data_IF_802741985603
#
_entry.id   IF_802741985603
#
_cell.length_a   1.000
_cell.length_b   1.000
_cell.length_c   1.000
_cell.angle_alpha   90.00
_cell.angle_beta   90.00
_cell.angle_gamma   90.00
#
_symmetry.space_group_name_H-M   'P 1'
#
loop_
_entity.id
_entity.type
_entity.pdbx_description
1 polymer ?
#
# COMPACT_ATOMS: atom_id res chain seq x y z
N UNK A 1 1.58 9.72 -12.84
CA UNK A 1 1.58 8.12 -13.51
C UNK A 1 0.89 7.09 -13.28
N UNK A 2 0.53 6.36 -13.96
CA UNK A 2 -0.48 5.47 -13.69
C UNK A 2 0.05 3.82 -14.31
N UNK A 3 0.04 3.07 -13.47
CA UNK A 3 0.23 1.58 -14.15
C UNK A 3 -1.32 0.70 -14.18
N UNK A 4 -1.33 -0.31 -14.56
CA UNK A 4 -2.29 -1.83 -14.28
C UNK A 4 -2.37 -2.47 -15.55
N UNK A 5 -3.58 -3.23 -15.88
CA UNK A 5 -4.01 -4.55 -16.91
C UNK A 5 -4.49 -3.67 -18.09
N UNK A 6 -4.50 -3.72 -19.53
CA UNK A 6 -5.55 -3.81 -20.14
C UNK A 6 -5.54 -5.00 -21.32
N UNK A 7 -6.88 -5.48 -21.55
CA UNK A 7 -6.97 -6.47 -22.58
C UNK A 7 -7.71 -5.27 -23.43
N UNK A 8 -7.84 -4.20 -23.71
CA UNK A 8 -8.47 -3.85 -24.81
C UNK A 8 -7.54 -2.95 -25.99
N UNK A 9 -7.66 -3.49 -27.11
CA UNK A 9 -6.59 -3.35 -28.24
C UNK A 9 -7.03 -1.85 -28.51
N UNK A 10 -7.99 -0.78 -28.48
CA UNK A 10 -8.09 0.71 -28.19
C UNK A 10 -8.11 1.51 -27.38
N UNK A 11 -7.40 0.76 -25.89
CA UNK A 11 -6.68 1.43 -25.24
C UNK A 11 -5.64 3.16 -25.16
N UNK A 12 -6.10 4.21 -24.77
CA UNK A 12 -5.85 5.25 -25.87
C UNK A 12 -4.26 5.28 -25.57
N UNK A 13 -3.34 5.61 -26.80
CA UNK A 13 -2.16 5.68 -26.63
C UNK A 13 -1.26 6.82 -27.02
N UNK A 14 -0.47 7.74 -26.22
CA UNK A 14 0.35 8.84 -26.34
C UNK A 14 1.75 8.71 -26.49
N UNK A 15 2.63 9.13 -27.79
CA UNK A 15 3.86 8.55 -27.09
C UNK A 15 4.47 7.73 -27.01
N UNK A 16 3.90 6.43 -27.40
CA UNK A 16 3.67 5.69 -27.16
C UNK A 16 5.54 4.12 -27.58
N UNK A 17 5.57 3.50 -26.38
CA UNK A 17 7.00 2.74 -26.93
C UNK A 17 6.20 1.34 -27.84
N UNK A 18 5.16 1.14 -27.24
CA UNK A 18 4.14 -0.52 -27.62
C UNK A 18 3.01 0.61 -28.04
N UNK A 19 2.69 0.78 -29.39
CA UNK A 19 1.42 1.45 -29.27
C UNK A 19 0.36 0.38 -29.75
N UNK A 20 0.48 -0.77 -29.81
CA UNK A 20 -0.78 -2.00 -29.53
C UNK A 20 -0.21 -2.97 -28.55
N UNK A 21 -0.86 -3.48 -28.13
CA UNK A 21 -0.96 -4.99 -27.55
C UNK A 21 0.16 -6.03 -27.93
N UNK A 22 0.50 -7.06 -27.32
CA UNK A 22 1.62 -8.40 -28.10
C UNK A 22 0.61 -9.41 -27.44
N UNK A 23 0.03 -9.28 -25.97
CA UNK A 23 -0.89 -10.61 -26.20
C UNK A 23 -2.41 -10.48 -26.02
N UNK A 24 -2.97 -10.97 -24.82
CA UNK A 24 -4.49 -11.07 -24.47
C UNK A 24 -4.28 -9.94 -23.76
N UNK A 25 -3.18 -9.32 -23.16
CA UNK A 25 -3.42 -8.11 -22.00
C UNK A 25 -2.42 -7.54 -21.54
N UNK A 26 -2.28 -7.10 -21.64
CA UNK A 26 -0.74 -6.42 -21.19
C UNK A 26 -1.02 -5.20 -20.36
N UNK A 27 0.18 -5.23 -19.48
CA UNK A 27 0.47 -3.89 -18.70
C UNK A 27 0.28 -2.35 -19.53
N UNK A 28 0.14 -1.22 -18.67
CA UNK A 28 0.10 -0.36 -19.32
C UNK A 28 0.88 0.80 -18.53
N UNK A 29 1.46 1.52 -18.98
CA UNK A 29 2.24 3.03 -18.33
C UNK A 29 1.67 4.34 -18.87
N UNK A 30 0.69 5.03 -18.23
CA UNK A 30 0.29 6.37 -18.59
C UNK A 30 0.76 7.33 -17.69
N UNK A 31 0.78 8.63 -18.02
CA UNK A 31 1.46 10.08 -17.69
C UNK A 31 -0.03 10.97 -17.52
N UNK A 32 -0.56 11.36 -17.06
CA UNK A 32 -0.93 12.41 -17.34
C UNK A 32 -0.58 13.79 -16.60
N UNK A 33 -0.96 15.05 -17.27
CA UNK A 33 -0.66 16.12 -17.38
C UNK A 33 -1.41 16.86 -15.32
N UNK A 34 -0.26 17.50 -14.72
CA UNK A 34 -0.76 17.49 -13.64
C UNK A 34 -1.86 19.18 -13.14
N UNK A 35 -1.86 20.21 -14.55
CA UNK A 35 -2.64 21.14 -14.45
C UNK A 35 -3.57 20.84 -15.27
N UNK A 36 -4.65 19.68 -16.44
CA UNK A 36 -5.67 19.90 -16.60
C UNK A 36 -6.06 18.07 -16.72
N UNK A 37 -4.88 17.58 -16.48
CA UNK A 37 -5.38 15.81 -16.22
C UNK A 37 -5.24 15.16 -17.65
N UNK A 38 -4.79 15.71 -18.53
CA UNK A 38 -4.58 15.35 -19.93
C UNK A 38 -3.68 14.35 -20.46
N UNK A 39 -3.90 12.85 -21.30
CA UNK A 39 -2.83 12.03 -21.35
C UNK A 39 -2.04 12.71 -22.39
N UNK A 40 -0.40 12.74 -21.69
CA UNK A 40 1.06 13.09 -22.09
C UNK A 40 1.99 12.12 -22.69
N UNK A 41 1.40 10.65 -22.09
CA UNK A 41 2.34 9.43 -22.48
C UNK A 41 0.95 8.71 -22.29
N UNK A 42 0.87 7.53 -22.81
CA UNK A 42 0.32 6.32 -22.75
C UNK A 42 1.06 4.95 -23.21
N UNK A 43 1.33 3.74 -23.17
CA UNK A 43 2.06 2.46 -23.70
C UNK A 43 1.44 1.53 -23.11
N UNK A 44 1.22 0.60 -23.97
CA UNK A 44 1.56 -0.87 -23.59
C UNK A 44 2.57 -1.22 -23.31
N UNK A 45 3.15 -1.79 -22.65
CA UNK A 45 3.85 -2.60 -22.09
C UNK A 45 4.05 -4.44 -21.51
N UNK A 46 4.55 -4.96 -22.06
CA UNK A 46 4.42 -6.82 -22.68
C UNK A 46 5.02 -7.28 -23.52
N UNK A 47 4.62 -9.00 -23.83
CA UNK A 47 4.79 -9.60 -24.16
C UNK A 47 3.80 -10.59 -25.19
N UNK A 48 3.72 -11.83 -25.27
CA UNK A 48 2.82 -12.24 -25.95
C UNK A 48 1.93 -12.88 -24.82
N UNK A 49 1.43 -12.73 -24.15
CA UNK A 49 0.95 -13.24 -23.32
C UNK A 49 0.53 -12.54 -22.32
N UNK A 50 0.07 -12.30 -20.75
CA UNK A 50 -0.73 -11.61 -20.25
C UNK A 50 0.31 -10.93 -19.15
N UNK A 51 0.54 -9.25 -18.97
CA UNK A 51 0.84 -8.76 -17.96
C UNK A 51 0.39 -8.03 -17.32
N UNK A 52 0.60 -7.91 -15.84
CA UNK A 52 -0.03 -6.72 -14.86
C UNK A 52 0.84 -5.85 -14.50
N UNK A 53 0.36 -4.53 -14.43
CA UNK A 53 1.38 -3.47 -13.46
C UNK A 53 0.96 -3.97 -12.09
N UNK A 54 1.90 -3.67 -11.06
CA UNK A 54 1.70 -3.89 -9.97
C UNK A 54 1.49 -2.46 -8.83
N UNK A 55 2.59 -2.10 -9.41
CA UNK A 55 3.03 -0.83 -8.77
C UNK A 55 4.07 -0.04 -9.72
N UNK A 56 4.38 1.40 -9.37
CA UNK A 56 5.16 2.33 -10.24
C UNK A 56 5.76 3.59 -9.12
N UNK A 57 7.02 3.63 -9.23
CA UNK A 57 7.42 4.86 -8.95
C UNK A 57 8.47 5.83 -9.76
N UNK A 58 8.73 7.14 -9.51
CA UNK A 58 9.31 8.01 -10.37
C UNK A 58 10.81 8.54 -10.19
N UNK A 59 11.81 8.27 -10.09
CA UNK A 59 13.21 8.36 -9.88
C UNK A 59 13.49 10.16 -9.66
N UNK A 60 14.30 10.37 -8.59
CA UNK A 60 14.71 11.72 -8.67
C UNK A 60 15.92 11.89 -9.76
N UNK A 61 15.86 10.76 -10.84
CA UNK A 61 16.47 11.41 -11.88
C UNK A 61 15.37 11.74 -13.11
N UNK A 62 14.25 11.32 -12.67
CA UNK A 62 13.20 11.42 -13.82
C UNK A 62 12.86 10.35 -14.40
N UNK A 63 13.65 9.23 -14.31
CA UNK A 63 13.38 7.74 -14.73
C UNK A 63 11.75 6.89 -14.33
N UNK A 64 11.22 5.91 -14.62
CA UNK A 64 10.29 5.67 -14.26
C UNK A 64 10.35 4.00 -13.41
N UNK A 65 9.89 3.58 -12.67
CA UNK A 65 11.01 2.29 -12.33
C UNK A 65 9.19 1.33 -12.15
N UNK A 66 8.89 0.57 -12.30
CA UNK A 66 7.37 -0.05 -12.13
C UNK A 66 8.28 -1.73 -12.04
N UNK A 67 7.19 -2.23 -10.89
CA UNK A 67 7.14 -3.85 -11.08
C UNK A 67 5.45 -4.19 -11.27
N UNK A 68 5.56 -5.74 -11.22
CA UNK A 68 4.24 -6.54 -12.00
C UNK A 68 4.83 -7.83 -12.16
N UNK A 69 3.59 -8.79 -12.70
CA UNK A 69 3.39 -10.18 -13.09
C UNK A 69 3.71 -10.15 -14.78
N UNK A 70 4.40 -11.25 -14.86
CA UNK A 70 4.38 -11.67 -16.72
C UNK A 70 4.27 -13.34 -16.20
N UNK A 71 3.40 -14.01 -18.05
CA UNK A 71 4.14 -15.06 -18.08
C UNK A 71 4.05 -15.35 -19.51
N UNK A 72 4.76 -14.22 -20.01
CA UNK A 72 5.55 -14.42 -21.18
C UNK A 72 6.63 -14.45 -21.06
N UNK A 73 6.93 -15.22 -21.83
CA UNK A 73 8.46 -15.66 -22.44
C UNK A 73 9.63 -14.43 -23.23
N UNK A 74 8.85 -13.82 -23.66
CA UNK A 74 9.20 -12.84 -24.62
C UNK A 74 8.56 -11.71 -24.02
N UNK A 75 8.48 -11.10 -23.04
CA UNK A 75 8.83 -10.07 -22.17
C UNK A 75 9.68 -9.13 -22.32
N UNK A 76 9.73 -7.85 -22.06
CA UNK A 76 10.94 -6.73 -22.88
C UNK A 76 12.28 -6.57 -22.29
N UNK A 77 12.82 -7.61 -21.36
CA UNK A 77 14.05 -7.65 -21.08
C UNK A 77 15.36 -7.20 -21.45
N UNK A 78 16.30 -6.10 -20.38
CA UNK A 78 17.27 -5.87 -20.79
C UNK A 78 18.08 -5.43 -19.87
N UNK A 79 19.07 -6.41 -20.20
CA UNK A 79 20.18 -6.42 -19.16
C UNK A 79 19.86 -7.22 -17.70
N UNK A 80 18.67 -8.53 -18.06
CA UNK A 80 18.38 -8.67 -16.56
C UNK A 80 19.52 -9.61 -15.84
N UNK A 81 18.92 -9.69 -14.41
CA UNK A 81 19.40 -10.25 -13.48
C UNK A 81 19.24 -11.83 -13.89
N UNK A 82 17.92 -11.97 -13.99
CA UNK A 82 17.07 -13.26 -14.61
C UNK A 82 16.61 -13.09 -15.74
N UNK A 83 17.06 -13.89 -16.74
CA UNK A 83 16.96 -13.45 -18.09
C UNK A 83 15.33 -14.57 -18.78
N UNK A 84 15.49 -15.20 -17.80
CA UNK A 84 14.15 -16.23 -18.44
C UNK A 84 13.28 -16.48 -17.32
N UNK A 85 11.78 -17.11 -17.97
CA UNK A 85 10.79 -17.66 -16.82
C UNK A 85 11.46 -18.14 -16.22
N UNK A 86 10.66 -18.69 -15.12
CA UNK A 86 11.08 -20.78 -14.61
C UNK A 86 9.94 -21.12 -14.41
N UNK A 87 8.46 -20.86 -14.57
CA UNK A 87 7.41 -21.27 -14.89
C UNK A 87 7.78 -22.96 -15.02
N UNK A 88 6.88 -23.54 -14.04
CA UNK A 88 7.09 -25.11 -14.46
C UNK A 88 4.85 -25.36 -14.71
N UNK A 89 3.77 -24.50 -14.36
CA UNK A 89 2.77 -24.54 -14.08
C UNK A 89 2.08 -23.42 -15.34
N UNK A 90 1.01 -23.86 -15.83
CA UNK A 90 0.40 -22.58 -16.94
C UNK A 90 -0.62 -21.96 -15.70
N UNK A 91 -0.87 -20.61 -16.09
CA UNK A 91 -1.13 -20.13 -14.92
C UNK A 91 -0.51 -19.24 -13.75
N UNK A 92 0.93 -19.65 -13.77
CA UNK A 92 1.56 -18.89 -13.16
C UNK A 92 2.34 -17.66 -13.76
N UNK A 93 2.60 -16.65 -12.90
CA UNK A 93 3.20 -15.61 -13.78
C UNK A 93 4.68 -15.59 -12.57
N UNK A 94 5.52 -14.91 -13.53
CA UNK A 94 7.22 -14.15 -12.69
C UNK A 94 6.78 -12.98 -12.70
N UNK A 95 7.43 -12.13 -11.32
CA UNK A 95 7.58 -11.24 -10.83
C UNK A 95 8.65 -10.55 -11.85
N UNK A 96 8.06 -9.31 -12.28
CA UNK A 96 9.70 -8.24 -12.85
C UNK A 96 9.41 -7.16 -12.93
N UNK A 97 10.68 -6.58 -12.63
CA UNK A 97 11.50 -4.79 -12.45
C UNK A 97 11.75 -4.78 -13.92
N UNK A 98 11.39 -3.60 -14.02
CA UNK A 98 11.07 -2.46 -15.07
C UNK A 98 11.83 -1.25 -15.15
N UNK A 99 13.12 -0.55 -15.37
CA UNK A 99 13.29 1.06 -15.53
C UNK A 99 13.04 1.27 -16.85
N UNK A 100 12.33 2.57 -17.18
CA UNK A 100 12.29 2.81 -18.63
C UNK A 100 12.73 4.29 -18.43
N UNK A 101 13.18 5.22 -19.12
CA UNK A 101 13.66 6.34 -19.71
C UNK A 101 11.93 6.96 -18.85
N UNK A 102 12.58 8.65 -18.57
CA UNK A 102 11.38 9.22 -18.01
C UNK A 102 10.32 9.88 -18.83
N UNK A 103 10.74 9.50 -20.46
CA UNK A 103 9.63 9.96 -21.80
C UNK A 103 9.11 8.75 -21.61
N UNK A 104 9.41 7.41 -21.64
CA UNK A 104 8.87 6.37 -21.15
C UNK A 104 9.43 5.54 -22.92
N UNK A 105 10.11 6.38 -23.18
CA UNK A 105 10.85 5.64 -24.85
C UNK A 105 11.53 4.69 -25.01
N UNK A 106 12.29 4.61 -24.05
CA UNK A 106 13.41 3.41 -23.93
C UNK A 106 13.21 2.49 -22.77
N UNK A 107 13.23 1.26 -22.84
CA UNK A 107 13.45 0.26 -21.41
C UNK A 107 15.36 0.47 -21.09
N UNK A 108 15.20 1.29 -20.17
CA UNK A 108 16.79 1.10 -19.64
C UNK A 108 17.46 -0.04 -18.73
N UNK A 109 16.47 -0.88 -18.08
CA UNK A 109 17.03 -2.27 -17.62
C UNK A 109 15.43 -2.76 -17.32
N UNK A 110 15.31 -4.36 -17.14
CA UNK A 110 14.13 -5.01 -17.20
C UNK A 110 14.66 -6.65 -17.41
N UNK A 111 14.07 -6.93 -16.05
CA UNK A 111 14.48 -8.62 -15.65
C UNK A 111 13.07 -9.08 -15.37
N UNK A 112 12.93 -10.41 -15.48
CA UNK A 112 11.95 -11.44 -14.31
C UNK A 112 12.94 -11.73 -13.32
N UNK A 113 11.79 -11.61 -12.27
CA UNK A 113 12.43 -12.64 -10.49
C UNK A 113 11.34 -13.39 -10.05
N UNK A 114 11.56 -14.79 -10.28
CA UNK A 114 10.71 -15.54 -9.71
C UNK A 114 11.05 -17.09 -10.23
N UNK A 115 10.72 -18.10 -9.57
CA UNK A 115 10.78 -19.44 -9.20
C UNK A 115 9.58 -20.07 -10.05
N UNK A 116 9.44 -21.43 -10.19
CA UNK A 116 8.61 -22.52 -10.31
C UNK A 116 7.31 -22.17 -10.83
N UNK A 117 6.79 -21.63 -9.58
CA UNK A 117 4.97 -20.95 -9.08
C UNK A 117 5.09 -19.90 -9.49
N UNK A 118 4.13 -19.24 -8.57
CA UNK A 118 3.31 -18.20 -9.05
C UNK A 118 4.19 -16.97 -8.12
N UNK A 119 4.52 -15.81 -8.53
CA UNK A 119 5.45 -14.72 -8.45
C UNK A 119 4.95 -13.79 -9.01
N UNK A 120 4.75 -12.76 -8.20
CA UNK A 120 3.77 -11.24 -8.11
C UNK A 120 4.52 -9.93 -7.33
N UNK A 121 5.00 -9.08 -8.41
CA UNK A 121 5.77 -8.00 -7.99
C UNK A 121 4.25 -6.87 -7.98
N UNK A 122 4.27 -6.48 -6.67
CA UNK A 122 2.89 -6.02 -5.76
C UNK A 122 3.44 -4.30 -6.00
N UNK A 123 4.55 -4.40 -4.57
CA UNK A 123 4.96 -2.98 -4.39
C UNK A 123 6.06 -2.74 -5.25
N UNK A 124 6.80 -1.15 -5.34
CA UNK A 124 8.49 -0.44 -5.48
C UNK A 124 8.62 0.35 -4.89
N UNK A 125 10.04 0.38 -4.34
CA UNK A 125 10.01 1.86 -3.46
C UNK A 125 11.89 2.17 -4.03
N UNK A 126 11.73 3.36 -3.93
CA UNK A 126 13.71 4.19 -4.07
C UNK A 126 13.79 4.42 -3.13
N UNK A 127 15.60 4.28 -2.76
CA UNK A 127 16.11 5.33 -1.57
C UNK A 127 16.66 6.25 -2.37
N UNK A 128 17.64 7.32 -1.54
CA UNK A 128 18.09 8.45 -2.07
C UNK A 128 19.20 8.59 -3.62
N UNK A 129 19.38 6.95 -3.47
CA UNK A 129 20.71 6.66 -4.01
C UNK A 129 20.27 5.66 -5.36
N UNK A 130 18.56 5.61 -5.57
CA UNK A 130 17.92 5.13 -6.48
C UNK A 130 18.12 3.61 -6.65
N UNK A 131 18.63 2.93 -5.44
CA UNK A 131 18.32 1.49 -5.70
C UNK A 131 16.90 1.47 -5.51
N UNK A 132 16.85 -0.04 -6.02
CA UNK A 132 15.45 -0.49 -6.80
C UNK A 132 15.04 -1.78 -5.41
N UNK A 133 13.97 -0.78 -4.67
CA UNK A 133 13.15 -1.89 -3.62
C UNK A 133 11.85 -2.28 -3.67
N UNK A 134 11.74 -3.76 -3.79
CA UNK A 134 10.42 -4.24 -4.11
C UNK A 134 9.77 -5.08 -3.84
N UNK A 135 8.83 -5.70 -3.62
CA UNK A 135 8.14 -6.55 -2.50
C UNK A 135 6.59 -7.13 -3.37
N UNK A 136 6.40 -8.51 -3.08
CA UNK A 136 5.67 -9.38 -3.78
C UNK A 136 5.13 -10.59 -2.78
N UNK A 137 4.78 -11.29 -3.93
CA UNK A 137 3.66 -12.95 -3.38
C UNK A 137 4.61 -13.76 -4.13
N UNK A 138 4.67 -14.61 -3.25
CA UNK A 138 5.64 -15.70 -4.33
C UNK A 138 5.17 -17.05 -3.43
N UNK A 139 4.33 -18.15 -4.68
CA UNK A 139 4.21 -19.43 -4.10
C UNK A 139 5.54 -20.46 -4.35
N UNK A 140 6.70 -19.45 -5.18
CA UNK A 140 7.99 -20.80 -5.23
C UNK A 140 8.70 -21.00 -3.93
N UNK A 141 8.82 -22.16 -4.17
CA UNK A 141 10.19 -22.62 -2.93
C UNK A 141 11.31 -22.36 -3.61
N UNK A 142 11.72 -22.33 -4.74
CA UNK A 142 12.69 -21.98 -5.34
C UNK A 142 12.69 -20.41 -5.96
N UNK A 143 11.97 -19.53 -5.39
CA UNK A 143 12.29 -18.18 -5.56
C UNK A 143 13.83 -17.84 -5.34
N UNK A 144 14.29 -16.87 -6.62
CA UNK A 144 15.79 -16.45 -6.48
C UNK A 144 16.24 -15.41 -5.63
N UNK A 145 16.42 -16.00 -3.99
CA UNK A 145 17.15 -15.64 -2.78
C UNK A 145 18.65 -15.56 -3.32
N UNK A 146 18.71 -14.48 -2.77
CA UNK A 146 20.23 -13.91 -2.17
C UNK A 146 20.50 -12.97 -0.80
N UNK A 147 21.29 -13.27 -0.28
CA UNK A 147 22.00 -12.58 1.28
C UNK A 147 19.76 -12.82 2.45
N UNK A 148 19.46 -13.76 1.72
CA UNK A 148 17.94 -13.88 2.68
C UNK A 148 18.07 -13.82 3.88
N UNK A 149 17.14 -13.22 4.31
CA UNK A 149 16.73 -12.84 5.89
C UNK A 149 15.89 -14.33 6.50
N UNK A 150 15.26 -14.88 5.62
CA UNK A 150 14.27 -16.16 5.91
C UNK A 150 14.34 -16.52 4.66
N UNK A 151 15.17 -18.01 4.40
CA UNK A 151 15.37 -18.54 3.31
C UNK A 151 14.56 -19.35 2.81
N UNK A 152 13.52 -19.60 3.77
CA UNK A 152 12.76 -20.68 3.61
C UNK A 152 11.27 -20.24 3.21
N UNK A 153 10.72 -20.51 1.99
CA UNK A 153 9.43 -20.74 2.01
C UNK A 153 8.21 -21.57 3.28
N UNK A 154 7.58 -20.85 3.77
CA UNK A 154 6.67 -21.07 5.24
C UNK A 154 5.43 -21.41 4.78
N UNK A 155 4.76 -20.62 3.31
CA UNK A 155 3.61 -20.05 3.55
C UNK A 155 2.69 -21.28 2.64
N UNK A 156 1.22 -21.57 2.86
CA UNK A 156 0.54 -22.74 2.42
C UNK A 156 -0.10 -22.26 1.00
N UNK A 157 0.46 -21.12 0.24
CA UNK A 157 0.14 -20.81 -1.22
C UNK A 157 0.73 -19.42 -1.38
N UNK A 158 0.79 -18.75 -0.51
CA UNK A 158 1.67 -17.52 -1.21
C UNK A 158 2.48 -17.13 0.58
N UNK A 159 3.84 -16.48 0.36
CA UNK A 159 4.75 -16.17 1.51
C UNK A 159 5.20 -14.63 0.74
N UNK A 160 5.23 -13.34 1.05
CA UNK A 160 5.64 -12.21 1.11
C UNK A 160 6.56 -12.39 0.83
N UNK A 161 7.38 -11.85 -0.58
CA UNK A 161 8.80 -11.44 -0.47
C UNK A 161 9.43 -9.82 -0.25
N UNK A 162 10.25 -9.63 -0.56
CA UNK A 162 11.11 -8.38 -0.25
C UNK A 162 12.24 -8.36 -0.84
N UNK A 163 12.82 -7.80 -2.05
CA UNK A 163 14.27 -7.46 -2.43
C UNK A 163 14.43 -6.42 -2.68
N UNK A 164 16.20 -6.15 -3.00
CA UNK A 164 16.85 -5.15 -3.25
C UNK A 164 17.71 -4.79 -4.55
N UNK A 165 17.55 -4.51 -5.45
CA UNK A 165 18.71 -4.10 -6.65
C UNK A 165 19.23 -3.21 -6.62
N UNK A 166 20.36 -3.29 -7.16
CA UNK A 166 20.98 -1.97 -6.96
C UNK A 166 21.20 -0.81 -8.41
N UNK A 167 20.91 0.46 -7.91
CA UNK A 167 20.43 1.57 -8.49
C UNK A 167 20.89 1.31 -10.01
N UNK A 168 21.89 0.60 -10.64
CA UNK A 168 22.69 -0.09 -11.75
C UNK A 168 21.63 -0.76 -12.33
N UNK A 169 20.76 -1.70 -11.72
CA UNK A 169 20.09 -2.89 -12.47
C UNK A 169 20.95 -4.22 -12.25
N UNK A 170 22.85 -3.67 -12.08
CA UNK A 170 23.92 -4.96 -12.17
C UNK A 170 23.64 -6.20 -11.12
N UNK A 171 22.95 -5.96 -10.03
CA UNK A 171 22.67 -7.25 -9.66
C UNK A 171 21.72 -6.96 -8.28
N UNK A 172 21.01 -7.88 -7.51
CA UNK A 172 19.76 -8.58 -6.49
C UNK A 172 21.24 -8.35 -5.39
N UNK A 173 20.81 -7.51 -4.55
CA UNK A 173 21.83 -7.19 -3.13
C UNK A 173 21.10 -8.03 -2.43
N UNK A 174 19.78 -8.18 -2.17
CA UNK A 174 19.23 -9.42 -1.23
C UNK A 174 17.99 -9.85 -1.98
N UNK A 175 16.79 -10.63 -1.35
CA UNK A 175 15.80 -11.05 -1.41
C UNK A 175 15.74 -12.12 -0.64
N UNK A 176 14.30 -12.10 -0.16
CA UNK A 176 14.00 -13.07 1.11
C UNK A 176 12.36 -13.39 1.25
N UNK A 177 12.04 -14.44 1.77
CA UNK A 177 10.28 -14.65 2.24
C UNK A 177 10.32 -13.84 3.55
N UNK A 178 8.95 -13.63 3.66
CA UNK A 178 9.00 -12.79 4.68
C UNK A 178 6.77 -13.39 4.74
N UNK A 179 7.01 -14.69 5.76
CA UNK A 179 6.09 -15.06 6.00
C UNK A 179 5.76 -16.22 7.42
N UNK A 180 4.99 -17.14 7.15
CA UNK A 180 4.76 -18.05 8.13
C UNK A 180 4.06 -18.99 7.93
N UNK A 181 2.83 -19.84 8.50
CA UNK A 181 2.73 -21.32 7.82
C UNK A 181 1.10 -20.99 7.02
N UNK A 182 0.36 -19.83 6.82
CA UNK A 182 -0.59 -19.45 6.00
C UNK A 182 -0.11 -18.36 4.84
N UNK A 183 -1.13 -17.64 4.27
CA UNK A 183 -0.94 -16.89 3.11
C UNK A 183 -0.52 -15.37 4.12
N UNK A 184 0.80 -15.25 2.69
CA UNK A 184 1.22 -13.81 3.79
C UNK A 184 1.28 -12.93 2.56
N UNK A 185 0.88 -11.42 2.38
CA UNK A 185 0.23 -10.74 1.03
C UNK A 185 1.00 -9.55 1.44
N UNK A 186 1.92 -9.39 0.12
CA UNK A 186 2.43 -7.68 0.15
C UNK A 186 1.38 -6.95 -0.39
N UNK A 187 0.53 -5.53 -0.04
CA UNK A 187 -0.05 -5.00 -0.85
C UNK A 187 0.73 -3.13 -0.62
N UNK A 188 1.70 -3.09 0.19
CA UNK A 188 2.00 -1.53 -0.35
C UNK A 188 3.80 -1.97 0.23
N UNK A 189 4.37 -1.01 -0.35
CA UNK A 189 6.37 -0.65 0.44
C UNK A 189 6.67 0.95 0.71
N UNK A 190 7.04 1.32 1.30
CA UNK A 190 7.31 2.48 1.07
C UNK A 190 9.09 2.78 1.57
N UNK A 191 10.01 3.27 1.58
CA UNK A 191 11.38 3.06 1.51
C UNK A 191 11.83 4.71 2.37
N UNK A 192 12.34 4.56 3.63
CA UNK A 192 13.14 5.80 4.56
C UNK A 192 13.98 6.33 4.13
N UNK A 193 14.44 7.52 3.97
CA UNK A 193 15.86 8.33 3.38
C UNK A 193 17.16 7.83 4.28
N UNK A 194 17.02 6.54 5.08
CA UNK A 194 17.99 5.73 5.68
C UNK A 194 18.15 4.44 4.83
N UNK A 195 17.20 4.14 3.76
CA UNK A 195 17.38 2.95 3.05
C UNK A 195 16.70 2.00 3.84
N UNK A 196 15.94 2.08 4.90
CA UNK A 196 14.90 0.69 5.13
C UNK A 196 14.06 0.62 4.43
N UNK A 197 13.44 -0.06 4.31
CA UNK A 197 12.22 -0.97 3.72
C UNK A 197 11.14 -0.80 5.01
N UNK A 198 9.80 -0.30 4.26
CA UNK A 198 8.79 -1.09 5.24
C UNK A 198 7.74 -1.69 4.32
N UNK A 199 7.09 -2.63 4.59
CA UNK A 199 6.09 -3.53 4.06
C UNK A 199 4.92 -3.76 4.85
N UNK A 200 3.97 -3.46 4.49
CA UNK A 200 2.56 -3.94 4.32
C UNK A 200 1.79 -4.80 3.51
N UNK A 201 0.65 -5.67 4.72
CA UNK A 201 -0.27 -6.28 4.11
C UNK A 201 -1.10 -6.74 4.84
N UNK A 202 -0.98 -8.35 4.60
CA UNK A 202 -2.13 -9.22 5.30
C UNK A 202 -1.40 -10.18 5.70
N UNK A 203 -1.58 -11.13 6.61
CA UNK A 203 -1.52 -12.76 7.14
C UNK A 203 -2.02 -12.91 7.76
N UNK A 204 -2.46 -14.50 7.32
CA UNK A 204 -3.05 -15.41 7.96
C UNK A 204 -2.03 -16.44 9.01
N UNK A 205 -1.07 -16.05 9.30
CA UNK A 205 0.38 -17.02 9.95
C UNK A 205 0.62 -16.72 11.21
N UNK A 206 0.20 -17.54 12.21
CA UNK A 206 0.29 -17.37 13.83
C UNK A 206 1.81 -17.16 13.79
N UNK A 207 2.94 -18.00 13.34
CA UNK A 207 3.93 -18.08 13.18
C UNK A 207 4.81 -16.93 12.00
N UNK A 208 3.94 -16.06 11.85
CA UNK A 208 4.68 -14.55 10.77
C UNK A 208 6.05 -14.12 12.09
N UNK A 209 7.17 -13.73 11.03
CA UNK A 209 7.93 -12.89 12.06
C UNK A 209 8.11 -11.79 12.94
N UNK A 210 7.74 -11.91 14.20
CA UNK A 210 7.47 -10.36 14.80
C UNK A 210 9.34 -10.45 15.65
N UNK A 211 9.32 -8.93 15.90
CA UNK A 211 10.51 -8.67 16.55
C UNK A 211 10.30 -8.81 18.35
N UNK A 212 10.67 -9.21 19.49
CA UNK A 212 10.62 -8.93 20.50
C UNK A 212 10.45 -7.24 20.83
N UNK A 213 9.13 -6.71 21.46
CA UNK A 213 8.71 -5.50 21.77
C UNK A 213 8.37 -4.69 20.89
N UNK A 214 7.72 -5.13 19.86
CA UNK A 214 6.78 -4.66 18.88
C UNK A 214 5.83 -4.22 19.44
N UNK A 215 4.85 -3.44 18.91
CA UNK A 215 3.64 -2.86 19.24
C UNK A 215 2.60 -4.33 19.53
N UNK A 216 2.72 -5.20 18.92
CA UNK A 216 1.40 -6.55 18.68
C UNK A 216 2.51 -7.74 18.24
N UNK A 217 3.09 -8.40 19.14
CA UNK A 217 4.19 -9.44 18.57
C UNK A 217 3.65 -10.96 18.40
N UNK A 218 2.05 -11.15 18.44
CA UNK A 218 1.62 -12.29 18.79
C UNK A 218 0.36 -11.93 17.79
N UNK A 219 -0.16 -13.06 17.04
CA UNK A 219 -1.46 -12.71 16.25
C UNK A 219 -2.58 -12.79 16.61
N UNK A 220 -3.78 -12.02 16.47
CA UNK A 220 -4.67 -11.55 17.17
C UNK A 220 -6.00 -12.45 16.66
N UNK A 221 -6.00 -12.50 14.93
CA UNK A 221 -6.92 -12.95 14.17
C UNK A 221 -7.41 -13.98 14.61
N UNK A 222 -8.74 -14.18 14.71
CA UNK A 222 -9.58 -15.41 15.18
C UNK A 222 -9.21 -16.43 14.18
N UNK A 223 -9.89 -18.04 14.44
CA UNK A 223 -9.66 -19.29 13.80
C UNK A 223 -11.65 -19.68 13.34
N UNK A 224 -11.73 -19.57 11.94
CA UNK A 224 -13.00 -19.91 11.87
C UNK A 224 -13.94 -18.51 11.94
N UNK A 225 -13.60 -17.40 12.22
CA UNK A 225 -14.50 -16.38 12.57
C UNK A 225 -14.16 -15.14 11.38
N UNK A 226 -13.91 -15.94 10.08
CA UNK A 226 -13.76 -14.54 8.89
C UNK A 226 -14.51 -14.82 7.82
N UNK A 227 -15.25 -13.51 6.97
CA UNK A 227 -15.68 -13.52 6.39
C UNK A 227 -17.65 -13.88 6.36
N UNK A 228 -18.01 -12.66 5.73
CA UNK A 228 -19.82 -13.28 5.16
C UNK A 228 -19.10 -14.62 4.53
N UNK A 229 -20.24 -15.32 4.35
CA UNK A 229 -20.45 -16.25 3.26
C UNK A 229 -20.20 -16.75 2.15
N UNK A 230 -19.52 -17.82 1.49
CA UNK A 230 -19.79 -19.24 2.01
C UNK A 230 -18.01 -18.85 2.48
N UNK A 231 -17.95 -19.94 3.77
CA UNK A 231 -17.10 -19.97 4.63
C UNK A 231 -16.18 -20.87 3.85
N UNK A 232 -14.79 -20.32 4.00
CA UNK A 232 -13.77 -21.69 3.91
C UNK A 232 -13.28 -21.86 5.22
N UNK A 233 -13.74 -23.07 5.91
CA UNK A 233 -13.44 -23.63 7.75
C UNK A 233 -12.29 -23.73 7.73
N UNK A 234 -11.68 -23.36 7.27
CA UNK A 234 -10.17 -24.15 7.38
C UNK A 234 -8.97 -23.04 7.40
N UNK A 235 -8.98 -21.88 7.20
CA UNK A 235 -9.09 -20.42 7.07
C UNK A 235 -8.77 -20.01 8.70
N UNK A 236 -7.13 -19.09 9.02
CA UNK A 236 -7.51 -18.17 10.08
C UNK A 236 -7.95 -16.62 9.35
N UNK A 237 -8.36 -15.81 10.14
CA UNK A 237 -8.60 -14.26 9.69
C UNK A 237 -6.99 -14.09 9.40
N UNK A 238 -7.45 -12.72 9.32
CA UNK A 238 -5.95 -11.83 8.44
C UNK A 238 -5.97 -10.48 9.49
N UNK A 239 -4.41 -10.66 10.06
CA UNK A 239 -3.83 -9.30 11.17
C UNK A 239 -3.12 -8.33 9.54
N UNK A 240 -3.12 -7.53 9.53
CA UNK A 240 -2.03 -6.23 9.16
C UNK A 240 -0.94 -6.29 9.79
N UNK A 241 0.03 -6.63 8.67
CA UNK A 241 2.03 -7.39 9.52
C UNK A 241 2.14 -5.71 9.08
N UNK A 242 3.24 -4.94 10.10
CA UNK A 242 4.03 -3.86 9.53
C UNK A 242 5.97 -4.70 9.98
N UNK A 243 6.69 -4.44 8.86
CA UNK A 243 7.85 -4.99 8.95
C UNK A 243 8.66 -4.26 8.21
N UNK A 244 9.57 -3.46 8.97
CA UNK A 244 10.98 -2.86 8.59
C UNK A 244 11.78 -3.47 8.70
N UNK A 245 12.27 -3.55 7.47
CA UNK A 245 13.94 -4.17 7.06
C UNK A 245 15.18 -2.83 6.94
N UNK A 246 16.09 -3.49 7.92
CA UNK A 246 17.17 -2.87 7.68
C UNK A 246 18.08 -2.83 6.13
N UNK A 247 18.78 -1.58 5.54
CA UNK A 247 18.85 -1.59 4.35
C UNK A 247 19.74 -2.54 3.45
N UNK A 248 20.54 -3.64 4.60
CA UNK A 248 20.85 -4.77 3.69
C UNK A 248 19.62 -6.11 3.69
N UNK A 249 18.97 -5.79 3.92
CA UNK A 249 17.91 -6.89 4.12
C UNK A 249 18.14 -7.91 4.72
N UNK A 250 19.31 -8.25 5.45
CA UNK A 250 20.37 -8.75 7.06
C UNK A 250 19.47 -8.31 8.03
N UNK A 251 18.24 -7.82 8.47
CA UNK A 251 17.56 -7.93 9.92
C UNK A 251 16.46 -7.17 9.66
N UNK A 252 15.28 -7.44 10.38
CA UNK A 252 14.28 -6.86 10.82
C UNK A 252 14.86 -5.42 11.70
N UNK A 253 14.47 -4.67 11.35
CA UNK A 253 14.60 -3.03 12.63
C UNK A 253 13.47 -3.16 13.22
N UNK A 254 12.05 -3.74 13.14
CA UNK A 254 10.55 -4.53 13.59
C UNK A 254 10.22 -5.23 12.68
N UNK A 255 9.02 -5.78 13.32
CA UNK A 255 7.76 -6.80 12.85
C UNK A 255 6.95 -6.61 13.39
N UNK A 256 5.85 -6.25 13.43
CA UNK A 256 4.69 -6.22 14.01
C UNK A 256 2.95 -6.65 13.51
N UNK A 257 2.28 -7.61 14.06
CA UNK A 257 1.17 -7.12 13.80
C UNK A 257 -0.19 -5.40 13.89
N UNK A 258 -0.57 -5.57 13.12
CA UNK A 258 -1.97 -4.43 13.91
C UNK A 258 -3.26 -5.46 13.39
N UNK A 259 -3.87 -5.87 14.32
CA UNK A 259 -5.12 -6.63 14.24
C UNK A 259 -5.63 -7.03 15.46
N UNK A 260 -7.13 -7.54 15.17
CA UNK A 260 -8.12 -8.15 16.07
C UNK A 260 -9.14 -9.42 16.12
N UNK A 261 -9.95 -9.66 16.38
CA UNK A 261 -10.52 -11.42 16.21
C UNK A 261 -10.94 -11.22 14.55
N UNK A 262 -10.68 -10.49 13.72
CA UNK A 262 -11.55 -10.80 12.62
C UNK A 262 -10.53 -10.26 11.40
N UNK A 263 -10.97 -9.96 9.93
CA UNK A 263 -10.43 -9.18 8.91
C UNK A 263 -9.73 -7.91 8.99
N UNK A 264 -8.41 -8.11 8.70
CA UNK A 264 -7.89 -6.52 8.63
C UNK A 264 -6.88 -6.75 7.69
N UNK A 265 -6.66 -5.40 6.64
CA UNK A 265 -6.02 -5.29 5.74
C UNK A 265 -5.46 -4.24 5.80
N UNK A 266 -3.79 -3.97 5.60
CA UNK A 266 -3.13 -2.71 5.63
C UNK A 266 -3.12 -2.70 3.93
N UNK A 267 -3.53 -1.91 3.78
CA UNK A 267 -3.61 -1.40 1.84
C UNK A 267 -2.31 -0.06 1.35
N UNK A 268 -2.10 0.45 2.29
CA UNK A 268 -1.20 1.72 2.24
C UNK A 268 -0.35 1.82 3.12
N UNK A 269 1.02 2.38 3.11
CA UNK A 269 2.09 2.42 4.04
C UNK A 269 2.61 4.18 3.37
N UNK A 270 3.27 4.83 4.34
CA UNK A 270 4.30 5.70 4.18
C UNK A 270 5.09 6.13 5.14
N UNK A 271 5.83 6.81 5.44
CA UNK A 271 6.80 6.83 6.69
C UNK A 271 7.55 8.67 5.91
N UNK A 272 7.60 8.91 7.93
CA UNK A 272 8.26 10.26 7.55
C UNK A 272 9.55 10.62 7.87
N UNK A 273 10.24 11.46 7.47
CA UNK A 273 11.34 11.98 8.14
C UNK A 273 12.11 11.30 9.55
N UNK A 274 11.19 11.04 10.20
CA UNK A 274 11.31 10.75 11.86
C UNK A 274 11.42 9.18 11.59
N UNK A 275 11.04 8.42 10.55
CA UNK A 275 11.18 7.03 10.69
C UNK A 275 9.68 6.30 10.87
N UNK A 276 8.73 6.72 11.42
CA UNK A 276 7.37 6.77 11.74
C UNK A 276 6.46 5.80 10.45
N UNK A 277 6.03 4.53 10.58
CA UNK A 277 4.97 4.54 9.50
C UNK A 277 3.49 4.52 10.02
N UNK A 278 2.88 4.95 8.86
CA UNK A 278 1.72 5.14 8.71
C UNK A 278 0.75 4.45 8.14
N UNK A 279 0.10 3.79 8.28
CA UNK A 279 -0.32 2.42 7.76
C UNK A 279 -2.00 2.75 7.54
N UNK A 280 -2.56 2.58 6.25
CA UNK A 280 -4.12 2.62 6.31
C UNK A 280 -4.65 1.62 5.43
N UNK A 281 -5.90 0.89 5.63
CA UNK A 281 -6.35 0.16 5.11
C UNK A 281 -7.60 -0.24 6.05
N UNK A 282 -8.27 -1.56 5.99
CA UNK A 282 -9.58 -1.88 6.53
C UNK A 282 -9.84 -2.76 7.93
N UNK A 283 -10.43 -2.82 8.54
CA UNK A 283 -11.09 -3.82 9.76
C UNK A 283 -12.34 -3.87 9.54
N UNK A 284 -12.67 -5.48 9.93
CA UNK A 284 -14.03 -6.22 10.63
C UNK A 284 -14.00 -6.02 12.25
N UNK A 285 -12.95 -6.17 12.70
CA UNK A 285 -13.08 -6.45 14.27
C UNK A 285 -13.38 -5.31 15.10
N UNK A 286 -14.06 -5.49 15.57
CA UNK A 286 -14.74 -5.17 17.09
C UNK A 286 -13.56 -5.14 18.10
N UNK A 287 -12.91 -5.68 18.29
CA UNK A 287 -11.29 -5.65 18.97
C UNK A 287 -10.45 -4.84 18.42
N UNK A 288 -9.94 -4.37 17.42
CA UNK A 288 -9.41 -3.45 16.54
C UNK A 288 -8.92 -2.53 17.76
N UNK A 289 -7.38 -2.76 18.10
CA UNK A 289 -6.94 -2.23 19.09
C UNK A 289 -6.78 -0.05 18.63
N UNK A 290 -8.32 0.38 18.68
CA UNK A 290 -8.66 1.76 18.61
C UNK A 290 -8.29 2.32 19.70
N UNK A 291 -7.14 3.53 19.49
CA UNK A 291 -7.54 4.49 20.78
C UNK A 291 -8.70 5.50 20.73
N UNK A 292 -8.97 5.59 21.66
CA UNK A 292 -10.43 6.37 21.60
C UNK A 292 -11.88 5.96 20.68
N UNK A 293 -12.89 5.68 21.23
CA UNK A 293 -13.97 4.93 20.78
C UNK A 293 -14.58 5.86 19.68
N UNK A 294 -14.17 5.30 18.27
CA UNK A 294 -14.50 5.37 17.18
C UNK A 294 -15.80 4.87 16.72
N UNK A 295 -16.35 4.98 16.02
CA UNK A 295 -18.21 4.83 15.75
C UNK A 295 -17.60 2.77 15.31
N UNK A 296 -19.00 2.34 16.27
CA UNK A 296 -18.67 0.57 16.77
C UNK A 296 -19.13 -0.08 15.04
N UNK A 297 -19.17 0.75 13.96
CA UNK A 297 -19.19 0.02 12.47
C UNK A 297 -17.46 0.71 11.81
N UNK A 298 -16.54 0.97 12.49
CA UNK A 298 -15.63 1.91 11.65
C UNK A 298 -15.11 1.01 11.09
N UNK A 299 -15.01 1.34 9.32
CA UNK A 299 -14.17 -0.23 8.62
C UNK A 299 -12.52 0.34 8.82
N UNK A 300 -12.43 1.84 7.49
CA UNK A 300 -11.21 2.28 7.27
C UNK A 300 -10.65 2.17 8.66
N UNK A 301 -9.38 2.39 8.29
CA UNK A 301 -8.45 2.68 10.05
C UNK A 301 -6.77 3.35 9.24
N UNK A 302 -6.34 4.52 9.71
CA UNK A 302 -5.20 4.80 9.73
C UNK A 302 -4.34 4.61 11.17
N UNK A 303 -3.46 3.95 10.84
CA UNK A 303 -2.33 3.89 12.26
C UNK A 303 -1.18 4.30 11.87
N UNK A 304 -0.84 4.92 13.42
CA UNK A 304 0.73 5.31 13.20
C UNK A 304 1.59 4.68 14.35
N UNK A 305 2.84 3.78 13.56
CA UNK A 305 3.41 3.60 14.64
C UNK A 305 4.82 4.49 14.75
N UNK A 306 5.22 4.37 16.11
CA UNK A 306 6.47 4.75 15.98
C UNK A 306 8.01 4.44 15.35
N UNK A 307 8.95 5.20 15.30
CA UNK A 307 9.98 4.61 14.33
C UNK A 307 10.88 3.43 14.77
N UNK A 308 10.09 2.65 16.06
CA UNK A 308 10.75 1.27 16.90
C UNK A 308 9.87 0.27 16.33
N UNK A 309 8.53 0.53 15.61
CA UNK A 309 7.26 0.04 15.96
C UNK A 309 6.81 -0.73 17.19
N UNK A 310 7.22 0.09 18.34
CA UNK A 310 6.77 -0.38 19.83
C UNK A 310 5.21 0.51 19.91
N UNK A 311 5.11 1.48 19.91
CA UNK A 311 4.07 2.15 19.76
C UNK A 311 2.98 2.54 18.81
N UNK A 312 2.08 2.24 18.87
CA UNK A 312 1.15 2.72 18.31
C UNK A 312 0.60 3.59 18.82
N UNK A 313 0.81 4.72 18.07
CA UNK A 313 0.41 6.43 18.66
C UNK A 313 -0.70 6.75 18.85
N UNK A 314 -1.70 5.97 17.50
CA UNK A 314 -3.26 6.80 17.61
C UNK A 314 -3.95 5.49 15.93
N UNK A 315 -4.58 5.23 16.19
CA UNK A 315 -5.65 4.73 15.22
C UNK A 315 -6.86 5.24 14.97
N UNK A 316 -6.98 5.71 13.59
CA UNK A 316 -7.92 6.73 13.01
C UNK A 316 -9.10 5.94 12.72
N UNK A 317 -10.50 5.75 13.16
CA UNK A 317 -11.65 4.98 12.32
C UNK A 317 -12.33 6.44 11.44
N UNK A 318 -12.48 5.50 10.51
CA UNK A 318 -13.35 6.49 9.35
C UNK A 318 -14.64 5.44 9.09
N UNK A 319 -15.84 6.26 9.36
CA UNK A 319 -17.04 5.60 8.81
C UNK A 319 -17.68 4.13 9.52
N UNK A 320 -18.65 4.46 10.04
CA UNK A 320 -19.85 3.31 9.47
C UNK A 320 -20.21 2.62 8.37
N UNK A 321 -20.18 1.73 7.85
CA UNK A 321 -21.04 1.28 6.55
C UNK A 321 -20.10 -0.31 5.75
N UNK A 322 -21.34 -0.61 5.19
CA UNK A 322 -20.65 -2.13 4.53
C UNK A 322 -19.64 -1.17 3.43
N UNK A 323 -18.56 -2.00 3.46
CA UNK A 323 -17.51 -2.38 2.45
C UNK A 323 -17.05 -0.68 2.18
N UNK A 324 -16.26 -0.20 3.10
CA UNK A 324 -15.73 1.29 3.01
C UNK A 324 -13.98 0.58 2.94
N UNK A 325 -13.08 1.24 2.23
CA UNK A 325 -11.60 0.79 2.26
C UNK A 325 -10.78 2.06 2.16
N UNK A 326 -9.95 2.59 2.80
CA UNK A 326 -8.65 2.93 2.23
C UNK A 326 -8.22 2.33 1.47
N UNK A 327 -6.98 2.86 0.50
CA UNK A 327 -5.95 2.56 -0.27
C UNK A 327 -4.85 2.83 -0.17
N UNK A 328 -4.79 4.40 -0.34
CA UNK A 328 -3.24 5.33 -0.54
C UNK A 328 -2.97 6.10 0.83
N UNK A 329 -2.39 5.92 0.88
CA UNK A 329 -1.62 7.14 2.01
C UNK A 329 -0.12 7.34 1.47
N UNK A 330 0.20 8.85 1.86
CA UNK A 330 1.54 9.72 1.39
C UNK A 330 1.69 10.48 2.66
N UNK A 331 2.58 11.02 3.15
CA UNK A 331 3.36 12.01 4.23
C UNK A 331 4.20 13.15 3.90
N UNK A 332 3.81 14.17 3.97
CA UNK A 332 4.81 14.81 3.30
C UNK A 332 5.71 15.67 4.28
N UNK A 333 6.54 16.86 4.64
CA UNK A 333 7.67 17.08 5.24
C UNK A 333 7.12 17.63 6.66
N UNK A 334 6.32 17.96 6.57
CA UNK A 334 4.98 18.42 7.69
C UNK A 334 4.77 17.63 8.45
N UNK A 335 4.64 16.33 8.14
CA UNK A 335 3.87 15.16 8.53
C UNK A 335 2.45 14.95 8.69
N UNK A 336 1.81 15.75 7.62
CA UNK A 336 0.33 15.87 6.64
C UNK A 336 0.69 14.62 6.18
N UNK A 337 -1.14 13.98 6.45
CA UNK A 337 -1.04 12.98 5.80
C UNK A 337 -1.84 13.00 4.37
N UNK A 338 -1.83 12.22 3.49
CA UNK A 338 -2.75 12.36 2.33
C UNK A 338 -3.33 11.07 1.85
N UNK A 339 -4.89 10.68 2.26
CA UNK A 339 -5.11 9.91 2.38
C UNK A 339 -6.37 9.32 0.87
N UNK A 340 -6.46 7.96 0.48
CA UNK A 340 -7.41 8.13 -0.65
C UNK A 340 -8.29 6.49 -0.09
N UNK A 341 -9.34 6.63 -0.31
CA UNK A 341 -10.26 5.69 0.01
C UNK A 341 -11.35 5.11 -1.21
N UNK A 342 -12.48 4.01 -0.73
CA UNK A 342 -13.34 4.32 -1.28
C UNK A 342 -14.48 4.26 -0.49
N UNK A 343 -15.80 4.46 -0.28
CA UNK A 343 -16.77 4.73 0.02
C UNK A 343 -17.80 3.81 -0.93
N UNK A 344 -18.76 3.16 0.24
CA UNK A 344 -19.92 2.35 -1.10
C UNK A 344 -21.36 3.25 -0.94
N UNK A 345 -21.65 3.64 -0.09
CA UNK A 345 -22.89 4.28 0.19
C UNK A 345 -22.91 5.66 0.39
N UNK A 346 -22.99 6.80 0.09
CA UNK A 346 -23.27 6.62 -2.02
C UNK A 346 -21.57 6.30 -2.00
N UNK A 347 -21.80 5.82 -3.29
CA UNK A 347 -19.87 5.55 -3.63
C UNK A 347 -19.33 6.39 -3.97
N UNK A 348 -18.14 6.95 -3.37
CA UNK A 348 -17.56 8.24 -3.36
C UNK A 348 -16.08 7.61 -2.98
N UNK A 349 -15.01 8.71 -3.81
CA UNK A 349 -13.42 8.50 -3.55
C UNK A 349 -13.16 9.68 -3.09
N UNK A 350 -12.98 9.53 -1.71
CA UNK A 350 -12.19 10.60 -0.86
C UNK A 350 -10.73 10.32 -1.14
N UNK A 351 -10.47 11.80 -1.08
CA UNK A 351 -8.99 12.36 -1.34
C UNK A 351 -9.30 13.59 0.18
N UNK A 352 -8.52 13.01 1.08
CA UNK A 352 -8.07 14.01 2.30
C UNK A 352 -6.66 14.33 2.77
N UNK A 353 -6.23 15.97 3.39
CA UNK A 353 -5.54 16.13 4.24
C UNK A 353 -5.47 15.96 5.44
N UNK A 354 -4.67 15.40 6.23
CA UNK A 354 -4.68 15.52 7.57
C UNK A 354 -3.61 16.39 8.41
N UNK A 355 -3.97 17.37 8.50
CA UNK A 355 -3.38 18.28 9.45
C UNK A 355 -2.89 18.08 10.91
N UNK A 356 -1.82 17.62 10.99
CA UNK A 356 -1.64 17.58 12.70
C UNK A 356 -1.84 18.71 13.34
N UNK A 357 -1.70 19.96 12.92
CA UNK A 357 -1.82 21.11 13.46
C UNK A 357 -2.95 22.00 13.71
N UNK A 358 -3.76 21.39 12.96
CA UNK A 358 -5.48 21.74 13.44
C UNK A 358 -5.99 21.46 14.35
N UNK A 359 -6.42 22.54 14.82
CA UNK A 359 -7.57 22.35 17.02
C UNK A 359 -8.99 22.28 16.34
N UNK A 360 -9.73 21.44 15.82
CA UNK A 360 -10.87 21.28 15.92
C UNK A 360 -11.65 20.79 17.17
N UNK A 361 -11.72 21.84 18.28
CA UNK A 361 -12.55 21.67 19.41
C UNK A 361 -13.45 23.42 19.18
N UNK A 362 -14.50 22.32 18.59
CA UNK A 362 -15.50 23.15 18.74
C UNK A 362 -16.56 23.29 19.12
N UNK A 363 -16.79 22.44 20.28
CA UNK A 363 -17.36 22.06 21.66
C UNK A 363 -17.01 21.86 22.60
N UNK A 364 -15.51 23.02 23.41
CA UNK A 364 -15.57 22.85 24.83
C UNK A 364 -16.33 22.52 25.62
N UNK A 365 -15.41 21.64 26.75
CA UNK A 365 -14.51 22.05 27.63
C UNK A 365 -13.37 20.74 27.39
N UNK A 366 -13.50 19.72 26.74
CA UNK A 366 -13.01 18.35 27.26
C UNK A 366 -12.02 17.61 26.22
N UNK A 367 -11.53 19.14 25.07
CA UNK A 367 -10.61 18.92 24.20
C UNK A 367 -11.17 17.99 22.95
N UNK A 368 -11.01 17.74 21.78
CA UNK A 368 -11.92 17.25 20.62
C UNK A 368 -12.19 15.68 20.62
N UNK A 369 -13.19 15.82 20.87
CA UNK A 369 -14.60 14.18 20.99
C UNK A 369 -15.62 14.35 19.79
N UNK A 370 -16.29 13.26 20.91
CA UNK A 370 -17.87 12.88 19.57
C UNK A 370 -18.51 14.02 19.40
N UNK A 371 -18.31 15.78 20.37
CA UNK A 371 -19.36 16.20 19.78
C UNK A 371 -18.93 17.35 18.82
N UNK A 372 -17.37 17.45 18.61
CA UNK A 372 -17.05 17.86 17.26
C UNK A 372 -17.63 16.99 16.37
N UNK A 373 -17.47 15.48 16.11
CA UNK A 373 -17.83 15.21 14.91
C UNK A 373 -18.83 15.03 14.87
N UNK A 374 -19.98 15.27 15.58
CA UNK A 374 -21.03 15.51 15.57
C UNK A 374 -21.90 17.27 14.54
N UNK A 375 -20.68 17.99 15.52
CA UNK A 375 -20.70 19.56 15.02
C UNK A 375 -20.47 19.50 13.69
N UNK A 376 -19.26 18.95 13.50
CA UNK A 376 -19.15 18.59 11.42
C UNK A 376 -19.68 17.88 10.75
N UNK A 377 -20.50 16.51 11.13
CA UNK A 377 -21.62 15.90 10.67
C UNK A 377 -23.24 16.44 10.25
N UNK A 378 -22.58 17.28 11.43
CA UNK A 378 -25.01 18.36 11.39
C UNK A 378 -24.09 19.29 10.18
N UNK A 379 -23.12 19.61 9.90
CA UNK A 379 -23.21 20.74 8.36
C UNK A 379 -22.63 19.89 6.81
N UNK A 380 -22.74 18.40 7.22
CA UNK A 380 -22.50 17.29 5.81
C UNK A 380 -23.09 18.26 4.66
N UNK A 381 -22.35 17.89 3.57
CA UNK A 381 -22.49 17.93 2.13
C UNK A 381 -23.29 19.44 1.80
N UNK A 382 -22.19 20.41 3.08
CA UNK A 382 -22.80 22.27 2.78
C UNK A 382 -21.74 22.49 1.42
N UNK A 383 -22.09 23.52 0.77
CA UNK A 383 -21.77 24.37 0.20
C UNK A 383 -22.08 25.58 0.60
N UNK A 384 -20.57 26.84 0.46
CA UNK A 384 -21.08 28.10 0.44
C UNK A 384 -22.55 28.68 0.09
N UNK A 385 -23.19 27.96 -1.30
CA UNK A 385 -24.27 28.28 -1.25
C UNK A 385 -25.18 27.90 -0.64
N UNK A 386 -25.57 27.42 0.30
CA UNK A 386 -26.68 26.96 1.73
C UNK A 386 -26.56 27.47 2.58
N UNK A 387 -27.65 27.45 3.13
CA UNK A 387 -28.31 28.61 4.00
C UNK A 387 -27.64 28.61 5.23
N UNK A 388 -27.21 27.13 5.70
CA UNK A 388 -26.81 26.27 6.58
C UNK A 388 -25.25 26.60 6.77
N UNK A 389 -24.60 26.86 5.60
CA UNK A 389 -23.12 26.60 5.76
C UNK A 389 -22.11 27.53 6.45
N UNK A 390 -21.61 26.80 7.41
CA UNK A 390 -20.46 27.77 8.41
C UNK A 390 -19.11 27.04 8.07
N UNK A 391 -18.24 28.23 7.76
CA UNK A 391 -16.52 28.45 6.81
C UNK A 391 -16.13 27.35 8.25
N UNK A 392 -16.26 27.62 8.89
CA UNK A 392 -16.00 26.81 10.73
C UNK A 392 -15.66 25.03 10.34
N UNK A 393 -16.81 24.80 10.03
CA UNK A 393 -17.02 22.99 9.98
C UNK A 393 -15.97 22.58 8.38
N UNK A 394 -15.69 23.41 7.34
CA UNK A 394 -14.79 23.27 6.54
C UNK A 394 -12.99 23.64 6.83
N UNK A 395 -12.94 22.53 7.65
CA UNK A 395 -11.39 22.63 8.04
C UNK A 395 -10.15 22.14 7.04
N UNK A 396 -11.00 21.61 6.00
CA UNK A 396 -9.51 21.79 4.44
C UNK A 396 -9.80 22.79 3.81
N UNK A 397 -10.89 23.88 3.60
CA UNK A 397 -11.17 25.10 2.96
C UNK A 397 -11.09 24.78 2.00
N UNK A 398 -11.40 23.25 1.37
CA UNK A 398 -12.03 23.26 0.19
C UNK A 398 -13.64 23.60 -0.59
N UNK A 399 -14.36 24.52 0.07
CA UNK A 399 -15.49 24.81 0.37
C UNK A 399 -16.60 23.81 0.33
N UNK A 400 -16.40 22.99 0.57
CA UNK A 400 -17.38 21.79 0.51
C UNK A 400 -17.43 20.84 1.94
N UNK A 401 -18.04 20.84 2.66
CA UNK A 401 -18.30 20.25 4.17
C UNK A 401 -18.60 18.69 3.65
N UNK A 402 -17.26 18.01 3.99
CA UNK A 402 -17.29 16.78 3.79
C UNK A 402 -16.85 15.34 4.50
N UNK A 403 -16.58 14.47 4.13
CA UNK A 403 -15.47 13.31 4.98
C UNK A 403 -14.50 13.95 5.09
N UNK A 404 -13.58 14.53 4.44
CA UNK A 404 -12.25 15.10 4.51
C UNK A 404 -12.85 16.31 6.23
N UNK A 405 -13.59 16.88 6.57
CA UNK A 405 -13.22 17.70 7.85
C UNK A 405 -13.83 16.93 8.90
N UNK A 406 -14.72 15.41 8.43
CA UNK A 406 -14.52 14.74 9.53
C UNK A 406 -13.53 13.89 10.02
N UNK A 407 -12.79 14.12 9.19
CA UNK A 407 -11.23 13.20 8.92
C UNK A 407 -10.24 14.10 9.62
N UNK A 408 -10.15 15.34 9.42
CA UNK A 408 -9.01 15.93 10.15
C UNK A 408 -9.58 16.61 11.85
N UNK A 409 -11.50 16.53 11.88
CA UNK A 409 -11.52 16.42 13.38
C UNK A 409 -11.20 15.16 14.35
N UNK A 410 -11.60 14.03 13.42
CA UNK A 410 -10.84 13.08 14.15
C UNK A 410 -9.76 12.32 14.47
N UNK A 411 -8.77 12.92 13.32
CA UNK A 411 -7.66 13.19 13.37
C UNK A 411 -6.71 13.34 14.74
N UNK A 412 -7.62 14.28 15.31
CA UNK A 412 -7.22 15.19 16.46
C UNK A 412 -8.03 14.88 17.98
N UNK A 413 -8.32 13.62 17.59
CA UNK A 413 -9.31 13.13 18.90
C UNK A 413 -8.54 13.06 20.24
N UNK A 414 -8.94 13.71 21.33
CA UNK A 414 -8.32 14.05 23.08
C UNK A 414 -7.30 15.06 22.69
N UNK A 415 -7.00 15.44 21.73
CA UNK A 415 -5.79 16.56 21.53
C UNK A 415 -6.64 18.07 22.29
N UNK A 416 -6.19 18.33 23.29
CA UNK A 416 -6.30 19.34 23.87
C UNK A 416 -6.07 20.44 23.24
N UNK A 417 -7.09 21.90 22.88
CA UNK A 417 -7.02 22.41 22.17
C UNK A 417 -6.82 24.02 23.15
N UNK A 418 -5.46 24.48 22.90
CA UNK A 418 -5.10 26.24 23.96
C UNK A 418 -5.14 26.87 23.07
N UNK A 419 -6.90 27.25 24.01
CA UNK A 419 -7.30 28.66 23.47
C UNK A 419 -6.06 30.01 23.20
#
# INVERSE_FOLDING_TARGET
YITGQTGSSDFPVVNAMQSQMNGPGDAFISRLDSDDGSLVFSTYFGGNRHEHGGDLIVGSNGDIYLTGATDSADFPTVDPIQSNLTLTICFCYDSFVTRLSGDGSTVLFSTYLGGSQDDKGRAIGLDDDLNIYFAGNTGSDDFPLHNALQATFGGDMYDAFAARIAADGSMLDYSTYLGGEQWDIVNRMAVDGMGNAFVTGFTGSQAYPTTPGSFQPQFAGGINACGQPPFDPLRNCYDVYVTKLAPDGGSFGYSTFIGGGRDEEGRGIAVDAAGNAYVIGYTTSPDFPLQGSPDPGAIIYIAKLDSTGSILEYVLGIESGSANAGHGIAVDSQSDLYVTGALNVPADLFVARIDQAACPDFVAPEGVGVEDLIAVAGHWDQTPADPGWDPQFDLNGDGHINIADIMLTSANWERMCVG
#
